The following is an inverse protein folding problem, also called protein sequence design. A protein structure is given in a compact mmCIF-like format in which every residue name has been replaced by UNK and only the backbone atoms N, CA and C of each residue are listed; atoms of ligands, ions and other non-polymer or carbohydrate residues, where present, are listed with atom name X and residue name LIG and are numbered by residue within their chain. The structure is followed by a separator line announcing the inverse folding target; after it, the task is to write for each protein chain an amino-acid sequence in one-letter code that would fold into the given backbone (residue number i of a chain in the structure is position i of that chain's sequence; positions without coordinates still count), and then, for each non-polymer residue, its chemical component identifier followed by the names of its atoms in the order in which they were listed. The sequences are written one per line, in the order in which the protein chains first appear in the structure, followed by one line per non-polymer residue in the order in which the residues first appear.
data_IF_269542960911
#
_entry.id   IF_269542960911
#
_cell.length_a   1.000
_cell.length_b   1.000
_cell.length_c   1.000
_cell.angle_alpha   90.00
_cell.angle_beta   90.00
_cell.angle_gamma   90.00
#
_symmetry.space_group_name_H-M   'P 1'
#
loop_
_entity.id
_entity.type
_entity.pdbx_description
1 polymer ?
#
# COMPACT_ATOMS: atom_id res chain seq x y z
N UNK A 1 -17.18 2.08 -7.12
CA UNK A 1 -15.91 2.80 -6.70
C UNK A 1 -15.13 2.12 -6.25
N UNK A 2 -14.12 1.08 -6.95
CA UNK A 2 -12.96 0.81 -5.62
C UNK A 2 -12.39 1.98 -4.58
N UNK A 3 -12.69 1.40 -3.35
CA UNK A 3 -11.95 1.52 -2.32
C UNK A 3 -10.51 1.61 -2.81
N UNK A 4 -9.49 2.77 -2.14
CA UNK A 4 -8.68 2.68 -2.50
C UNK A 4 -7.36 3.67 -1.43
N UNK A 5 -6.22 2.75 -1.36
CA UNK A 5 -5.31 3.64 0.04
C UNK A 5 -4.54 4.45 -0.90
N UNK A 6 -3.38 5.18 -0.50
CA UNK A 6 -2.29 5.56 -0.80
C UNK A 6 -1.27 5.61 -0.04
N UNK A 7 -0.18 4.51 -0.34
CA UNK A 7 1.15 4.39 0.18
C UNK A 7 2.30 5.20 -0.23
N UNK A 8 3.09 5.64 0.69
CA UNK A 8 4.28 6.32 0.19
C UNK A 8 5.20 4.90 0.34
N UNK A 9 6.59 4.76 -0.21
CA UNK A 9 7.30 4.22 0.15
C UNK A 9 8.38 5.19 0.15
N UNK A 10 9.53 4.23 1.60
CA UNK A 10 10.99 5.53 1.52
C UNK A 10 11.88 5.45 0.64
N UNK A 11 12.11 4.71 -0.77
CA UNK A 11 12.38 4.84 -1.65
C UNK A 11 11.96 5.39 -2.49
N UNK A 12 10.72 5.58 -2.29
CA UNK A 12 10.35 6.77 -3.51
C UNK A 12 9.35 8.06 -3.08
N UNK A 13 9.55 9.01 -4.03
CA UNK A 13 8.59 10.15 -3.75
C UNK A 13 7.47 9.70 -4.38
N UNK A 14 7.06 9.02 -4.66
CA UNK A 14 5.51 8.97 -5.27
C UNK A 14 5.02 8.35 -4.54
N UNK A 15 3.85 8.92 -4.18
CA UNK A 15 2.55 8.19 -3.79
C UNK A 15 1.59 6.95 -4.87
N UNK A 16 1.51 5.96 -4.28
CA UNK A 16 0.84 5.12 -4.88
C UNK A 16 -0.24 4.36 -4.53
N UNK A 17 -1.10 4.22 -5.32
CA UNK A 17 -2.91 3.76 -5.05
C UNK A 17 -3.08 2.54 -5.33
N UNK A 18 -2.95 1.52 -4.25
CA UNK A 18 -3.07 0.61 -4.28
C UNK A 18 -4.88 0.04 -3.42
N UNK A 19 -5.78 -0.88 -4.28
CA UNK A 19 -7.09 -1.36 -4.02
C UNK A 19 -6.62 -1.94 -2.44
N UNK A 20 -7.90 -1.64 -1.25
CA UNK A 20 -8.04 -2.47 -0.02
C UNK A 20 -9.41 -2.72 -0.03
N UNK A 21 -9.47 -3.91 0.39
CA UNK A 21 -10.53 -4.89 0.94
C UNK A 21 -11.34 -4.03 2.06
N UNK A 22 -12.74 -3.54 2.12
CA UNK A 22 -13.86 -2.94 3.07
C UNK A 22 -13.40 -3.24 4.66
N UNK A 23 -12.67 -5.21 4.42
CA UNK A 23 -12.67 -5.07 5.52
C UNK A 23 -11.35 -5.09 6.60
N UNK A 24 -10.15 -4.42 5.53
CA UNK A 24 -8.76 -3.93 6.25
C UNK A 24 -9.19 -2.37 6.55
N UNK A 25 -9.04 -1.91 7.95
CA UNK A 25 -8.84 -0.48 8.50
C UNK A 25 -7.63 -0.14 8.33
N UNK A 26 -7.08 1.06 7.71
CA UNK A 26 -5.94 1.46 7.56
C UNK A 26 -6.30 3.46 8.17
N UNK A 27 -5.48 3.51 8.65
CA UNK A 27 -5.29 4.54 9.32
C UNK A 27 -3.93 5.07 9.32
N UNK A 28 -3.61 6.73 9.05
CA UNK A 28 -2.62 7.31 8.59
C UNK A 28 -1.30 7.32 9.45
N UNK A 29 0.22 6.99 8.90
CA UNK A 29 1.12 6.04 9.72
C UNK A 29 1.14 4.78 9.78
N UNK A 30 -0.08 3.58 9.75
CA UNK A 30 0.28 2.50 9.33
C UNK A 30 1.24 2.26 8.35
N UNK A 31 1.88 1.08 8.19
CA UNK A 31 2.94 0.69 7.35
C UNK A 31 1.91 -1.08 6.86
N UNK A 32 1.60 -1.22 5.76
CA UNK A 32 0.95 -2.14 4.80
C UNK A 32 2.46 -3.20 4.04
N UNK A 33 2.26 -4.24 3.62
CA UNK A 33 2.74 -5.27 2.73
C UNK A 33 2.09 -4.93 1.95
N UNK A 34 2.72 -4.89 0.80
CA UNK A 34 2.22 -5.22 -0.48
C UNK A 34 2.65 -5.64 -1.42
N UNK A 35 2.34 -5.87 -2.49
CA UNK A 35 3.13 -6.93 -3.92
C UNK A 35 3.36 -6.02 -4.98
N UNK A 36 4.55 -5.07 -5.27
CA UNK A 36 4.89 -5.07 -6.31
C UNK A 36 5.23 -5.85 -7.74
N UNK A 37 5.99 -4.72 -8.52
CA UNK A 37 6.05 -5.85 -9.58
C UNK A 37 7.07 -6.55 -9.65
N UNK A 38 8.01 -6.04 -8.62
CA UNK A 38 9.19 -6.57 -8.32
C UNK A 38 9.45 -7.66 -7.41
N UNK A 39 8.28 -7.33 -6.20
CA UNK A 39 8.46 -8.72 -4.97
C UNK A 39 7.22 -7.78 -4.07
N UNK A 40 8.04 -8.22 -2.46
CA UNK A 40 7.00 -7.36 -1.49
C UNK A 40 7.82 -6.22 -1.34
N UNK A 41 6.96 -5.55 -1.06
CA UNK A 41 6.99 -4.35 -0.32
C UNK A 41 6.57 -3.69 0.52
N UNK A 42 7.09 -2.79 1.45
CA UNK A 42 6.37 -2.08 2.68
C UNK A 42 5.71 -0.89 2.65
N UNK A 43 5.05 0.09 2.11
CA UNK A 43 4.81 1.00 2.16
C UNK A 43 4.06 1.62 3.51
N UNK A 44 4.00 3.28 3.80
CA UNK A 44 3.42 3.75 4.38
C UNK A 44 2.18 4.29 4.11
N UNK A 45 1.17 4.32 4.93
CA UNK A 45 -0.03 4.96 4.82
C UNK A 45 -0.06 6.31 4.54
N UNK A 46 -0.05 7.16 3.76
CA UNK A 46 -0.45 8.30 3.79
C UNK A 46 -1.62 8.95 3.43
N UNK A 47 -2.49 8.25 2.51
CA UNK A 47 -3.98 8.30 2.78
C UNK A 47 -4.72 7.28 3.21
N UNK A 48 -5.44 6.75 4.09
CA UNK A 48 -5.80 5.79 4.72
C UNK A 48 -7.15 5.04 3.33
N UNK A 49 -7.97 6.17 3.09
CA UNK A 49 -9.19 5.34 2.15
C UNK A 49 -9.62 6.53 1.29
N UNK A 50 -9.37 6.65 0.07
CA UNK A 50 -10.02 7.60 -0.76
C UNK A 50 -10.79 6.07 -1.92
N UNK A 51 -11.87 6.92 -2.53
CA UNK A 51 -12.84 5.95 -3.71
C UNK A 51 -12.59 6.90 -4.79
N UNK A 52 -11.93 5.84 -6.13
CA UNK A 52 -11.77 6.86 -7.04
C UNK A 52 -12.43 6.00 -8.08
N UNK A 53 -13.06 6.98 -9.07
CA UNK A 53 -13.36 6.50 -10.68
C UNK A 53 -12.60 5.31 -11.25
N UNK A 54 -13.38 4.51 -11.70
CA UNK A 54 -12.65 3.84 -12.41
C UNK A 54 -11.95 3.69 -13.91
N UNK A 55 -12.54 5.10 -14.51
CA UNK A 55 -11.75 5.74 -15.46
C UNK A 55 -10.63 6.92 -15.26
N UNK A 56 -10.43 6.67 -13.70
CA UNK A 56 -9.35 7.72 -13.55
C UNK A 56 -7.77 7.16 -13.35
N UNK A 57 -7.66 5.75 -13.67
CA UNK A 57 -6.92 5.00 -13.52
C UNK A 57 -6.56 3.95 -14.22
N UNK A 58 -5.07 4.40 -15.06
CA UNK A 58 -4.84 3.98 -16.50
C UNK A 58 -3.79 2.44 -15.83
N UNK A 59 -3.38 2.51 -14.65
CA UNK A 59 -2.74 1.34 -14.36
C UNK A 59 -3.79 -0.06 -13.52
N UNK A 60 -3.04 -0.94 -13.68
CA UNK A 60 -4.00 -2.03 -12.97
C UNK A 60 -3.18 -1.88 -11.44
N UNK A 61 -4.33 -1.63 -10.30
CA UNK A 61 -3.81 -1.00 -8.79
C UNK A 61 -3.67 -2.87 -8.60
N UNK A 62 -2.76 -2.57 -7.61
CA UNK A 62 -2.44 -4.00 -7.06
C UNK A 62 -3.47 -3.67 -5.41
N UNK A 63 -3.53 -4.66 -4.97
CA UNK A 63 -4.07 -4.66 -3.95
C UNK A 63 -3.46 -4.67 -2.34
N UNK A 64 -3.40 -3.97 -1.36
CA UNK A 64 -3.07 -4.75 -0.14
C UNK A 64 -2.76 -6.08 0.15
N UNK A 65 -1.91 -6.60 0.71
CA UNK A 65 -2.17 -8.10 1.26
C UNK A 65 -2.45 -7.73 3.02
N UNK A 66 -1.50 -7.24 3.68
CA UNK A 66 -1.87 -7.10 4.68
C UNK A 66 -1.11 -6.03 5.38
N UNK A 67 -1.68 -5.50 7.12
CA UNK A 67 -0.54 -4.41 7.96
C UNK A 67 0.79 -4.90 8.00
N UNK A 68 1.81 -4.16 7.81
CA UNK A 68 3.36 -5.09 8.44
C UNK A 68 2.90 -5.27 9.54
N UNK A 69 3.59 -6.57 9.70
CA UNK A 69 3.95 -7.49 11.12
C UNK A 69 5.51 -7.05 11.43
N UNK A 70 5.90 -7.28 12.86
CA UNK A 70 7.37 -7.04 13.22
C UNK A 70 8.32 -8.19 12.49
N UNK A 71 7.87 -8.94 11.93
CA UNK A 71 8.38 -9.80 11.00
C UNK A 71 8.79 -9.26 9.34
N UNK A 72 8.16 -8.93 8.93
CA UNK A 72 7.91 -7.57 7.96
C UNK A 72 9.06 -7.13 7.95
N UNK A 73 9.17 -5.95 9.15
CA UNK A 73 10.18 -4.97 9.16
C UNK A 73 11.36 -5.19 9.56
N UNK A 74 11.38 -6.67 9.88
CA UNK A 74 12.86 -7.15 10.16
C UNK A 74 13.38 -7.56 8.94
N UNK A 75 12.39 -8.21 8.21
CA UNK A 75 13.55 -8.34 7.15
C UNK A 75 13.20 -7.10 5.83
N UNK A 76 12.30 -5.69 5.99
CA UNK A 76 13.57 -4.65 5.50
C UNK A 76 14.51 -4.32 6.04
N UNK A 77 14.90 -4.34 7.37
CA UNK A 77 15.85 -4.42 7.88
C UNK A 77 17.04 -5.08 7.16
N UNK A 78 16.82 -5.90 7.17
CA UNK A 78 18.04 -7.14 7.03
C UNK A 78 18.26 -7.27 5.08
N UNK A 79 17.45 -6.42 4.37
CA UNK A 79 17.58 -6.43 3.00
C UNK A 79 18.38 -4.59 2.58
N UNK A 80 18.51 -4.38 3.62
CA UNK A 80 19.18 -2.69 3.69
C UNK A 80 20.57 -2.87 3.60
#
# INVERSE_FOLDING_TARGET
MPKVTGLKFSKSNFIYYFKINNKIRLVKGDVCLVKTAIGLDLGSVVIPYKYIKNNEIDTPLKGVLRKANKEDFKKLEILK
#
